data_IF_939577579508
#
_entry.id   IF_939577579508
#
_cell.length_a   1.000
_cell.length_b   1.000
_cell.length_c   1.000
_cell.angle_alpha   90.00
_cell.angle_beta   90.00
_cell.angle_gamma   90.00
#
_symmetry.space_group_name_H-M   'P 1'
#
loop_
_entity.id
_entity.type
_entity.pdbx_description
1 polymer ?
#
# COMPACT_ATOMS: atom_id res chain seq x y z
N UNK A 1 -31.99 -44.20 51.90
CA UNK A 1 -33.13 -43.41 51.14
C UNK A 1 -32.53 -41.81 51.24
N UNK A 2 -32.73 -41.22 50.11
CA UNK A 2 -33.65 -41.05 49.51
C UNK A 2 -34.24 -40.76 48.34
N UNK A 3 -35.10 -41.05 47.38
CA UNK A 3 -35.31 -41.42 46.14
C UNK A 3 -35.83 -40.55 45.35
N UNK A 4 -35.92 -41.03 43.95
CA UNK A 4 -36.86 -40.23 42.91
C UNK A 4 -36.45 -39.72 41.52
N UNK A 5 -36.51 -38.98 40.57
CA UNK A 5 -37.95 -40.13 39.64
C UNK A 5 -36.60 -39.46 37.91
N UNK A 6 -36.32 -40.99 36.99
CA UNK A 6 -37.81 -41.36 36.37
C UNK A 6 -37.45 -40.43 34.86
N UNK A 7 -37.09 -40.53 33.44
CA UNK A 7 -37.87 -41.23 32.87
C UNK A 7 -37.38 -40.49 31.73
N UNK A 8 -37.25 -41.53 30.28
CA UNK A 8 -37.71 -42.43 29.57
C UNK A 8 -36.98 -42.68 28.05
N UNK A 9 -36.77 -44.10 27.73
CA UNK A 9 -36.87 -44.11 26.67
C UNK A 9 -37.28 -44.08 25.36
N UNK A 10 -36.53 -44.20 24.45
CA UNK A 10 -36.70 -44.60 22.93
C UNK A 10 -36.77 -44.12 21.86
N UNK A 11 -36.58 -43.55 20.83
CA UNK A 11 -36.44 -43.81 19.83
C UNK A 11 -36.32 -42.74 18.32
N UNK A 12 -36.11 -43.55 17.63
CA UNK A 12 -35.66 -42.88 16.47
C UNK A 12 -34.03 -42.45 15.57
N UNK A 13 -33.77 -43.69 15.01
CA UNK A 13 -32.78 -42.94 13.32
C UNK A 13 -33.04 -41.93 12.87
N UNK A 14 -32.26 -40.89 12.72
CA UNK A 14 -32.75 -40.46 11.39
C UNK A 14 -31.34 -39.55 10.83
N UNK A 15 -31.15 -40.57 9.40
CA UNK A 15 -29.74 -40.27 8.67
C UNK A 15 -30.00 -39.13 8.02
N UNK A 16 -29.23 -38.45 8.19
CA UNK A 16 -28.49 -36.38 7.67
C UNK A 16 -27.27 -36.72 6.70
N UNK A 17 -27.13 -37.07 5.72
CA UNK A 17 -26.12 -36.86 5.06
C UNK A 17 -25.84 -34.99 5.01
N UNK A 18 -24.56 -34.88 5.83
CA UNK A 18 -24.36 -33.48 5.43
C UNK A 18 -22.79 -33.77 4.48
N UNK A 19 -23.60 -33.66 3.45
CA UNK A 19 -22.48 -33.15 1.88
C UNK A 19 -22.29 -31.86 2.39
N UNK A 20 -21.18 -31.49 2.71
CA UNK A 20 -20.60 -29.77 2.72
C UNK A 20 -20.16 -30.26 1.35
N UNK A 21 -20.70 -29.63 0.20
CA UNK A 21 -20.55 -29.60 -0.87
C UNK A 21 -19.15 -28.30 -0.86
N UNK A 22 -17.71 -28.65 -0.70
CA UNK A 22 -16.92 -27.89 -0.79
C UNK A 22 -17.31 -27.22 -2.60
N UNK A 23 -17.63 -25.84 -2.47
CA UNK A 23 -18.37 -25.05 -3.44
C UNK A 23 -17.36 -24.96 -4.24
N UNK A 24 -17.77 -25.42 -5.67
CA UNK A 24 -16.44 -25.12 -6.50
C UNK A 24 -16.11 -23.55 -6.80
N UNK A 25 -15.06 -23.74 -6.37
CA UNK A 25 -14.12 -22.01 -6.45
C UNK A 25 -14.38 -21.47 -8.09
N UNK A 26 -15.93 -21.85 -8.33
CA UNK A 26 -16.52 -20.68 -9.40
C UNK A 26 -15.44 -19.07 -9.64
N UNK A 27 -13.97 -19.23 -10.63
CA UNK A 27 -14.08 -18.23 -10.47
C UNK A 27 -15.16 -17.04 -11.03
N UNK A 28 -15.56 -16.39 -10.30
CA UNK A 28 -16.73 -15.63 -10.32
C UNK A 28 -16.29 -14.80 -11.30
N UNK A 29 -16.72 -14.72 -12.34
CA UNK A 29 -16.55 -14.03 -13.57
C UNK A 29 -16.57 -12.18 -13.14
N UNK A 30 -15.84 -11.03 -13.31
CA UNK A 30 -15.55 -9.96 -12.11
C UNK A 30 -16.87 -9.29 -12.99
N UNK A 31 -18.05 -8.80 -12.10
CA UNK A 31 -19.07 -8.34 -12.83
C UNK A 31 -18.67 -6.89 -13.52
N UNK A 32 -19.29 -6.51 -14.80
CA UNK A 32 -19.50 -4.62 -15.19
C UNK A 32 -19.65 -4.33 -13.87
N UNK A 33 -20.44 -4.09 -12.74
CA UNK A 33 -20.23 -3.15 -11.75
C UNK A 33 -19.00 -3.28 -10.80
N UNK A 34 -18.75 -4.14 -10.56
CA UNK A 34 -17.23 -4.55 -9.80
C UNK A 34 -16.38 -3.87 -10.14
N UNK A 35 -16.37 -3.53 -11.40
CA UNK A 35 -15.14 -2.93 -12.82
C UNK A 35 -15.34 -1.75 -12.18
N UNK A 36 -16.78 -0.81 -12.39
CA UNK A 36 -17.03 0.08 -12.47
C UNK A 36 -16.44 0.80 -11.05
N UNK A 37 -17.05 0.05 -10.05
CA UNK A 37 -16.84 0.31 -8.24
C UNK A 37 -15.53 0.53 -8.15
N UNK A 38 -14.70 -0.87 -8.88
CA UNK A 38 -13.35 -0.07 -8.46
C UNK A 38 -12.61 0.91 -9.10
N UNK A 39 -12.93 1.00 -10.63
CA UNK A 39 -12.23 2.74 -11.10
C UNK A 39 -12.70 3.33 -10.48
N UNK A 40 -13.99 3.96 -9.73
CA UNK A 40 -14.21 4.71 -8.85
C UNK A 40 -13.17 4.67 -7.71
N UNK A 41 -13.08 3.89 -7.27
CA UNK A 41 -12.05 4.06 -5.85
C UNK A 41 -10.40 4.51 -6.32
N UNK A 42 -10.16 3.37 -7.52
CA UNK A 42 -9.25 3.90 -7.59
C UNK A 42 -8.37 5.42 -8.33
N UNK A 43 -9.59 6.18 -8.92
CA UNK A 43 -9.68 7.23 -9.23
C UNK A 43 -9.62 8.27 -8.41
N UNK A 44 -10.42 8.12 -7.08
CA UNK A 44 -10.79 8.53 -6.06
C UNK A 44 -9.58 9.17 -5.08
N UNK A 45 -8.58 7.54 -5.03
CA UNK A 45 -7.05 7.38 -4.25
C UNK A 45 -6.16 8.12 -5.02
N UNK A 46 -6.34 8.65 -6.37
CA UNK A 46 -5.30 8.48 -7.10
C UNK A 46 -4.17 7.93 -7.36
N UNK A 47 -4.56 6.97 -7.15
CA UNK A 47 -2.85 6.03 -7.02
C UNK A 47 -2.56 5.32 -8.57
N UNK A 48 -3.14 5.68 -9.81
CA UNK A 48 -2.66 5.15 -10.73
C UNK A 48 -2.05 6.89 -11.63
N UNK A 49 -2.05 7.77 -11.05
CA UNK A 49 -2.14 8.98 -11.41
C UNK A 49 -0.27 10.06 -11.98
N UNK A 50 0.62 8.76 -10.69
CA UNK A 50 1.71 8.47 -11.49
C UNK A 50 2.28 7.98 -12.40
N UNK A 51 1.22 7.33 -12.74
CA UNK A 51 1.51 6.49 -14.43
C UNK A 51 1.75 7.37 -15.43
N UNK A 52 1.05 8.88 -15.00
CA UNK A 52 0.42 9.27 -16.19
C UNK A 52 1.86 10.10 -16.78
N UNK A 53 2.95 9.69 -16.98
CA UNK A 53 4.26 9.93 -16.86
C UNK A 53 5.08 8.82 -17.39
N UNK A 54 4.83 8.04 -17.24
CA UNK A 54 5.32 6.93 -18.38
C UNK A 54 5.70 7.06 -19.68
N UNK A 55 4.09 7.60 -20.42
CA UNK A 55 4.12 7.88 -21.91
C UNK A 55 5.46 8.86 -22.39
N UNK A 56 5.24 10.08 -21.45
CA UNK A 56 6.13 11.30 -21.61
C UNK A 56 7.52 10.44 -21.66
N UNK A 57 7.81 10.43 -20.19
CA UNK A 57 9.57 9.75 -20.24
C UNK A 57 9.92 8.37 -21.30
N UNK A 58 9.07 7.95 -21.62
CA UNK A 58 9.46 6.84 -22.63
C UNK A 58 9.73 7.81 -24.15
N UNK A 59 8.73 8.71 -24.35
CA UNK A 59 8.82 9.43 -25.70
C UNK A 59 10.35 9.94 -25.19
N UNK A 60 10.39 11.06 -24.25
CA UNK A 60 11.81 11.83 -24.00
C UNK A 60 12.53 11.02 -24.12
N UNK A 61 13.31 9.46 -23.73
CA UNK A 61 14.19 9.18 -23.91
C UNK A 61 13.99 8.46 -25.29
N UNK A 62 13.35 8.23 -26.20
CA UNK A 62 13.30 7.75 -27.44
C UNK A 62 14.05 9.08 -28.16
N UNK A 63 13.38 10.12 -28.05
CA UNK A 63 14.03 10.99 -29.07
C UNK A 63 15.21 11.44 -28.08
N UNK A 64 16.07 11.00 -27.45
CA UNK A 64 17.41 11.40 -26.73
C UNK A 64 18.14 10.37 -27.78
N UNK A 65 17.73 9.01 -27.22
CA UNK A 65 17.93 8.28 -27.95
C UNK A 65 18.31 8.55 -29.87
N UNK A 66 17.07 8.67 -30.21
CA UNK A 66 17.29 8.67 -31.77
C UNK A 66 18.34 9.82 -32.12
N UNK A 67 17.85 11.17 -31.12
CA UNK A 67 19.09 12.25 -31.61
C UNK A 67 19.96 12.11 -31.50
N UNK A 68 20.88 11.67 -30.62
CA UNK A 68 22.28 11.00 -30.80
C UNK A 68 22.93 10.34 -31.27
N UNK A 69 21.57 9.22 -32.03
CA UNK A 69 21.94 8.55 -33.40
C UNK A 69 21.97 9.71 -34.55
N UNK A 70 21.39 10.40 -34.79
CA UNK A 70 20.85 11.03 -35.94
C UNK A 70 20.78 12.68 -35.98
N UNK A 71 22.26 13.35 -35.76
CA UNK A 71 22.38 14.33 -35.04
C UNK A 71 21.13 15.34 -36.13
N UNK A 72 21.36 15.68 -37.24
CA UNK A 72 20.61 16.32 -38.82
C UNK A 72 19.25 16.32 -38.56
N UNK A 73 18.42 15.45 -37.57
CA UNK A 73 17.26 15.24 -37.17
C UNK A 73 16.36 15.86 -36.05
N UNK A 74 16.90 16.31 -35.47
CA UNK A 74 16.14 16.87 -34.59
C UNK A 74 15.04 17.20 -34.39
N UNK A 75 14.56 18.26 -34.94
CA UNK A 75 13.16 18.91 -35.00
C UNK A 75 12.29 17.39 -35.54
N UNK A 76 12.48 16.85 -36.92
CA UNK A 76 11.47 15.66 -37.50
C UNK A 76 11.56 14.51 -36.05
N UNK A 77 12.89 14.55 -35.26
CA UNK A 77 12.57 13.33 -34.06
C UNK A 77 11.61 14.01 -33.31
N UNK A 78 11.77 15.05 -32.64
CA UNK A 78 10.84 15.44 -32.12
C UNK A 78 9.41 15.72 -31.67
N UNK A 79 8.57 16.26 -33.04
CA UNK A 79 7.89 15.73 -33.83
C UNK A 79 7.16 15.04 -34.00
N UNK A 80 8.06 13.58 -34.91
CA UNK A 80 7.45 12.51 -35.29
C UNK A 80 6.98 12.07 -33.76
N UNK A 81 7.91 11.35 -33.17
CA UNK A 81 8.01 11.33 -31.38
C UNK A 81 7.02 11.69 -30.53
N UNK A 82 6.53 13.16 -30.80
CA UNK A 82 5.32 13.65 -29.88
C UNK A 82 4.10 13.13 -30.66
N UNK A 83 3.98 13.16 -32.04
CA UNK A 83 2.73 12.46 -32.49
C UNK A 83 2.65 11.12 -32.29
N UNK A 84 3.19 10.51 -32.55
CA UNK A 84 3.75 9.39 -32.09
C UNK A 84 2.89 8.98 -30.43
N UNK A 85 3.41 9.57 -29.69
CA UNK A 85 3.18 9.50 -28.06
C UNK A 85 1.54 9.75 -28.23
N UNK A 86 1.31 11.10 -28.12
CA UNK A 86 -0.34 11.52 -28.32
C UNK A 86 -1.30 10.13 -28.85
N UNK A 87 -0.59 10.05 -29.96
CA UNK A 87 -1.59 9.02 -31.03
C UNK A 87 -1.67 7.76 -30.19
N UNK A 88 -0.85 7.16 -29.29
CA UNK A 88 -0.81 6.15 -28.10
C UNK A 88 -1.20 6.39 -26.56
N UNK A 89 -1.43 7.86 -26.35
CA UNK A 89 -2.15 7.98 -25.25
C UNK A 89 -3.31 7.67 -24.49
N UNK A 90 -4.04 7.32 -25.76
CA UNK A 90 -5.69 6.09 -25.07
C UNK A 90 -5.33 4.90 -25.23
N UNK A 91 -4.20 4.10 -24.61
CA UNK A 91 -3.29 3.06 -24.35
C UNK A 91 -3.26 3.37 -22.92
N UNK A 92 -3.59 4.43 -21.98
CA UNK A 92 -3.78 4.54 -20.98
C UNK A 92 -4.58 3.96 -20.48
N UNK A 93 -6.04 3.79 -21.13
CA UNK A 93 -7.33 2.86 -20.82
C UNK A 93 -6.69 1.45 -20.29
N UNK A 94 -6.12 0.76 -20.70
CA UNK A 94 -5.45 -0.47 -20.71
C UNK A 94 -5.19 -1.02 -19.18
N UNK A 95 -4.47 0.13 -18.94
CA UNK A 95 -3.96 -0.06 -17.83
C UNK A 95 -4.83 0.34 -16.58
N UNK A 96 -5.75 1.13 -17.10
CA UNK A 96 -6.69 1.16 -16.02
C UNK A 96 -7.57 0.25 -15.84
N UNK A 97 -8.20 -0.48 -17.05
CA UNK A 97 -8.88 -1.74 -16.78
C UNK A 97 -8.39 -3.12 -16.43
N UNK A 98 -6.62 -2.57 -16.41
CA UNK A 98 -6.09 -3.68 -15.64
C UNK A 98 -6.17 -3.45 -14.11
N UNK A 99 -6.01 -2.46 -13.43
CA UNK A 99 -6.04 -1.78 -12.02
C UNK A 99 -7.44 -2.12 -11.39
N UNK A 100 -8.36 -1.62 -12.40
CA UNK A 100 -9.54 -2.22 -11.92
C UNK A 100 -9.95 -3.56 -12.00
N UNK A 101 -9.64 -4.56 -12.63
CA UNK A 101 -9.57 -6.38 -13.00
C UNK A 101 -8.81 -6.30 -11.45
N UNK A 102 -7.71 -5.99 -11.20
CA UNK A 102 -6.54 -6.16 -9.52
C UNK A 102 -7.74 -6.10 -8.73
N UNK A 103 -8.30 -4.59 -8.37
CA UNK A 103 -8.71 -3.95 -7.53
C UNK A 103 -10.42 -4.66 -7.12
N UNK A 104 -11.05 -5.61 -8.17
CA UNK A 104 -12.32 -5.94 -7.92
C UNK A 104 -12.07 -7.18 -8.04
N UNK A 105 -10.99 -7.88 -7.69
CA UNK A 105 -10.83 -9.52 -7.29
C UNK A 105 -10.69 -8.97 -5.62
N UNK A 106 -10.25 -8.13 -5.37
CA UNK A 106 -9.80 -7.54 -4.11
C UNK A 106 -10.78 -7.43 -2.77
N UNK A 107 -11.62 -6.41 -3.83
CA UNK A 107 -12.38 -5.91 -3.08
C UNK A 107 -14.10 -6.30 -3.35
N UNK A 108 -15.27 -6.42 -2.49
CA UNK A 108 -16.48 -6.45 -2.90
C UNK A 108 -16.79 -4.93 -3.52
N UNK A 109 -17.98 -4.93 -4.01
CA UNK A 109 -18.28 -3.76 -4.70
C UNK A 109 -18.58 -2.94 -3.30
N UNK A 110 -19.56 -2.85 -2.29
CA UNK A 110 -19.73 -2.02 -1.24
C UNK A 110 -18.56 -1.52 -0.45
N UNK A 111 -17.81 -2.49 -0.32
CA UNK A 111 -15.95 -2.00 0.06
C UNK A 111 -15.28 -1.05 -1.28
N UNK A 112 -15.34 -1.24 -2.39
CA UNK A 112 -15.24 -0.19 -3.47
C UNK A 112 -15.96 1.03 -3.14
N UNK A 113 -17.00 1.03 -2.92
CA UNK A 113 -18.25 2.11 -2.86
C UNK A 113 -17.84 2.98 -1.90
N UNK A 114 -17.57 1.92 -0.40
CA UNK A 114 -17.06 3.05 0.84
C UNK A 114 -15.63 3.27 0.58
N UNK A 115 -14.78 3.12 -0.23
CA UNK A 115 -13.61 3.56 -0.46
C UNK A 115 -13.73 4.80 -0.97
N UNK A 116 -14.39 4.75 -2.35
CA UNK A 116 -14.46 5.90 -3.12
C UNK A 116 -15.08 7.11 -2.34
N UNK A 117 -16.49 6.70 -1.47
CA UNK A 117 -16.99 7.70 -0.60
C UNK A 117 -15.44 8.69 0.04
N UNK A 118 -15.25 7.98 0.78
CA UNK A 118 -14.15 8.29 1.64
C UNK A 118 -13.08 9.04 1.06
N UNK A 119 -12.79 8.85 0.32
CA UNK A 119 -11.54 9.51 -0.52
C UNK A 119 -12.01 10.62 -1.02
N UNK A 120 -13.64 10.39 -1.98
CA UNK A 120 -14.17 11.98 -2.24
C UNK A 120 -14.11 12.96 -1.26
N UNK A 121 -14.67 12.63 -0.24
CA UNK A 121 -15.31 13.25 1.16
C UNK A 121 -13.84 14.65 0.88
N UNK A 122 -14.30 15.70 1.89
CA UNK A 122 -13.42 16.64 2.36
C UNK A 122 -12.10 16.24 2.84
N UNK A 123 -12.37 15.51 3.74
CA UNK A 123 -11.24 15.01 4.96
C UNK A 123 -10.44 13.89 3.85
N UNK A 124 -11.39 12.98 3.36
CA UNK A 124 -10.09 12.13 2.64
C UNK A 124 -9.41 12.75 1.52
N UNK A 125 -9.89 13.41 1.00
CA UNK A 125 -9.06 13.99 -0.18
C UNK A 125 -7.69 15.23 0.58
N UNK A 126 -8.27 16.10 1.80
CA UNK A 126 -7.20 16.83 2.69
C UNK A 126 -6.06 15.40 3.08
N UNK A 127 -6.43 14.28 3.54
CA UNK A 127 -5.91 13.27 4.24
C UNK A 127 -4.86 12.93 2.80
N UNK A 128 -5.27 12.52 1.60
CA UNK A 128 -4.44 12.65 0.52
C UNK A 128 -3.28 13.27 0.62
N UNK A 129 -3.69 14.74 0.54
CA UNK A 129 -2.69 15.69 -0.25
C UNK A 129 -2.18 16.69 1.37
N UNK A 130 -2.53 16.45 2.61
CA UNK A 130 -1.34 16.40 3.58
C UNK A 130 -0.56 15.46 4.17
N UNK A 131 -1.06 14.15 3.83
CA UNK A 131 -0.20 13.38 4.19
C UNK A 131 0.96 13.32 4.36
N UNK A 132 1.88 13.27 3.12
CA UNK A 132 3.11 13.78 3.02
C UNK A 132 3.89 14.69 4.00
N UNK A 133 3.05 15.35 3.96
CA UNK A 133 3.63 16.79 4.97
C UNK A 133 3.52 16.65 6.51
N UNK A 134 2.01 15.30 7.13
CA UNK A 134 2.24 15.05 8.17
C UNK A 134 2.75 13.42 8.76
N UNK A 135 3.06 13.25 7.89
CA UNK A 135 4.60 11.89 7.81
C UNK A 135 5.56 12.13 8.32
N UNK A 136 5.89 13.54 7.55
CA UNK A 136 7.60 13.77 7.72
C UNK A 136 7.54 14.86 9.05
N UNK A 137 6.18 15.20 9.53
CA UNK A 137 6.19 15.56 11.11
C UNK A 137 6.24 14.43 12.10
N UNK A 138 5.41 13.63 11.81
CA UNK A 138 5.60 12.37 12.37
C UNK A 138 6.96 11.71 12.52
N UNK A 139 7.98 11.70 11.52
CA UNK A 139 9.35 11.29 11.28
C UNK A 139 10.40 11.81 11.89
N UNK A 140 9.90 13.71 11.70
CA UNK A 140 10.72 14.42 12.39
C UNK A 140 10.89 13.95 14.03
N UNK A 141 9.75 13.80 14.53
CA UNK A 141 9.17 13.54 16.37
C UNK A 141 9.79 12.55 16.48
N UNK A 142 9.63 11.19 15.62
CA UNK A 142 10.36 9.87 15.90
C UNK A 142 11.62 9.77 16.03
N UNK A 143 12.44 10.62 15.72
CA UNK A 143 13.52 10.89 15.47
C UNK A 143 14.44 11.35 16.93
N UNK A 144 13.59 12.64 17.35
CA UNK A 144 13.61 13.20 18.58
C UNK A 144 13.62 12.70 19.51
N UNK A 145 12.47 11.64 19.70
CA UNK A 145 12.07 10.92 20.68
C UNK A 145 13.38 9.67 20.64
N UNK A 146 13.53 9.23 19.98
CA UNK A 146 14.64 7.89 19.42
C UNK A 146 15.93 8.55 20.01
N UNK A 147 16.29 9.28 19.39
CA UNK A 147 17.81 9.92 20.37
C UNK A 147 17.82 10.61 21.71
N UNK A 148 16.59 10.75 22.67
CA UNK A 148 16.47 10.77 24.03
C UNK A 148 16.01 9.57 24.66
N UNK A 149 15.50 8.65 24.27
CA UNK A 149 15.65 6.99 24.31
C UNK A 149 16.99 6.12 24.12
N UNK A 150 18.12 6.79 23.00
CA UNK A 150 19.60 6.47 23.29
C UNK A 150 19.82 6.58 24.19
N UNK A 151 20.32 8.11 24.42
CA UNK A 151 21.07 8.91 25.59
C UNK A 151 20.54 8.05 27.20
N UNK A 152 19.28 7.99 27.24
CA UNK A 152 18.58 7.43 28.54
C UNK A 152 18.80 5.95 28.93
N UNK A 153 19.01 4.79 27.79
CA UNK A 153 19.17 3.32 27.26
C UNK A 153 20.59 3.19 27.85
N UNK A 154 21.91 4.76 27.28
CA UNK A 154 22.93 4.48 27.33
C UNK A 154 23.27 4.60 28.69
N UNK A 155 22.96 5.99 29.35
CA UNK A 155 23.20 5.65 30.68
C UNK A 155 22.80 5.11 31.40
N UNK A 156 21.82 4.40 31.60
CA UNK A 156 20.93 3.59 32.34
C UNK A 156 21.40 2.22 32.56
N UNK A 157 22.09 2.16 30.99
CA UNK A 157 23.36 0.82 31.32
C UNK A 157 24.54 0.85 31.45
N UNK A 158 24.91 1.91 31.13
CA UNK A 158 26.53 1.97 31.87
C UNK A 158 26.00 2.28 33.31
N UNK A 159 25.16 2.84 34.36
CA UNK A 159 25.09 3.26 35.12
C UNK A 159 24.84 1.71 36.31
N UNK A 160 24.31 0.80 35.31
CA UNK A 160 23.99 -0.66 35.80
C UNK A 160 25.29 -1.40 35.77
N UNK A 161 26.08 -1.09 34.83
CA UNK A 161 27.41 -1.96 34.63
C UNK A 161 28.69 -1.72 35.14
N UNK A 162 28.51 -0.61 35.77
CA UNK A 162 29.25 0.16 36.96
C UNK A 162 29.22 -0.90 38.36
N UNK A 163 27.71 -0.87 38.19
CA UNK A 163 27.88 -1.32 39.89
C UNK A 163 28.16 -3.10 39.62
N UNK A 164 28.39 -3.53 38.59
CA UNK A 164 28.57 -5.04 38.36
C UNK A 164 30.26 -5.18 38.45
N UNK A 165 30.80 -4.43 37.38
CA UNK A 165 32.11 -4.38 37.51
C UNK A 165 33.16 -3.59 37.78
N UNK A 166 32.55 -2.73 38.75
CA UNK A 166 33.48 -1.85 39.75
C UNK A 166 35.07 -1.06 39.66
N UNK A 167 34.32 -1.49 38.03
CA UNK A 167 35.56 -0.13 37.58
C UNK A 167 34.69 1.11 36.65
N UNK A 168 35.42 2.55 36.08
CA UNK A 168 34.35 3.28 35.36
C UNK A 168 34.43 2.62 33.70
N UNK A 169 33.16 2.89 33.98
CA UNK A 169 32.33 2.15 32.35
C UNK A 169 32.75 3.03 31.68
N UNK A 170 33.12 3.22 30.54
CA UNK A 170 32.95 4.60 29.55
C UNK A 170 31.60 4.44 28.47
N UNK A 171 31.22 5.76 28.41
CA UNK A 171 29.98 5.49 27.88
C UNK A 171 30.42 5.73 26.42
N UNK A 172 29.59 4.88 25.56
CA UNK A 172 29.65 4.85 24.04
C UNK A 172 28.75 6.54 23.43
N UNK A 173 29.51 6.54 22.68
CA UNK A 173 29.09 8.58 22.02
C UNK A 173 27.56 8.44 21.71
N UNK A 174 26.63 9.23 22.35
CA UNK A 174 24.98 8.68 21.87
C UNK A 174 25.14 9.31 20.97
N UNK A 175 25.80 9.70 19.72
CA UNK A 175 25.80 9.86 18.37
C UNK A 175 25.40 8.27 17.43
N UNK A 176 26.23 7.76 17.92
CA UNK A 176 26.29 6.65 16.51
C UNK A 176 25.28 5.37 16.39
N UNK A 177 24.56 5.78 17.67
CA UNK A 177 22.80 4.54 17.49
C UNK A 177 22.34 5.56 16.32
N UNK A 178 22.07 7.04 16.42
CA UNK A 178 21.38 7.38 16.22
C UNK A 178 21.40 7.56 14.20
N UNK A 179 22.63 7.43 13.78
CA UNK A 179 23.11 7.43 12.03
C UNK A 179 22.66 6.43 11.31
N UNK A 180 22.64 5.28 12.09
CA UNK A 180 21.93 3.91 11.64
C UNK A 180 20.66 3.83 11.34
N UNK A 181 19.82 4.06 12.01
CA UNK A 181 18.61 4.61 11.81
C UNK A 181 17.69 4.93 10.94
N UNK A 182 18.40 6.09 10.29
CA UNK A 182 17.56 7.17 9.33
C UNK A 182 17.52 6.03 8.07
N UNK A 183 16.15 5.59 7.78
CA UNK A 183 16.44 5.03 5.84
C UNK A 183 16.44 6.39 4.99
N UNK A 184 17.55 5.80 4.00
CA UNK A 184 17.33 6.61 3.23
C UNK A 184 16.21 7.19 2.60
N UNK A 185 15.27 8.08 2.68
CA UNK A 185 14.64 8.69 1.70
C UNK A 185 15.06 8.56 0.06
#
# INVERSE_FOLDING_TARGET
MIKFAGLGRLAAATILLSGMAFGSANAQEISEDQIKAARAAINAMGITNQFDNILPNLAEQLKSTMIQANPNFGNAINSSVDATALALAPRRADLEREAATTYAKTFTVDELKAIADFYNSPAGKKLIKDSPLANRELYKSADIWGQGISRDLAKQSSDALQKIVKQPVVMPDGGAAAQQAAPKQ
#
